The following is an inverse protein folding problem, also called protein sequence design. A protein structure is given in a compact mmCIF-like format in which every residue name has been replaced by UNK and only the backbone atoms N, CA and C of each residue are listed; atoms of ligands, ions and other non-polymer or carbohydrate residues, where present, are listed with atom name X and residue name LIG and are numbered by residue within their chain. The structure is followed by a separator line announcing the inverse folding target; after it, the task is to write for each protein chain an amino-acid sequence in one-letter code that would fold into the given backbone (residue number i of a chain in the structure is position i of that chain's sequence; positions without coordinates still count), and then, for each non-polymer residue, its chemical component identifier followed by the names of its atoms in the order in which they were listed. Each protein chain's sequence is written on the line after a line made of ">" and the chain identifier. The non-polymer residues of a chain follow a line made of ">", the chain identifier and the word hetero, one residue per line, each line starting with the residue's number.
data_IF_530811213275
#
_entry.id   IF_530811213275
#
_cell.length_a   1.000
_cell.length_b   1.000
_cell.length_c   1.000
_cell.angle_alpha   90.00
_cell.angle_beta   90.00
_cell.angle_gamma   90.00
#
_symmetry.space_group_name_H-M   'P 1'
#
loop_
_entity.id
_entity.type
_entity.pdbx_description
1 polymer ?
2 polymer ?
3 non-polymer ?
4 non-polymer ?
5 water ?
#
# COMPACT_ATOMS: atom_id res chain seq x y z
N UNK A 1 -5.32 -8.48 -2.15
CA UNK A 1 -6.40 -7.94 -3.02
C UNK A 1 -7.54 -8.94 -3.13
N UNK A 2 -8.73 -8.53 -2.70
CA UNK A 2 -9.93 -9.36 -2.75
C UNK A 2 -10.71 -9.07 -4.03
N UNK A 3 -11.15 -10.14 -4.70
CA UNK A 3 -11.94 -9.98 -5.92
C UNK A 3 -11.15 -9.59 -7.15
N UNK A 4 -9.82 -9.72 -7.08
CA UNK A 4 -9.00 -9.36 -8.21
C UNK A 4 -8.60 -10.53 -9.08
N UNK A 5 -7.50 -10.37 -9.80
CA UNK A 5 -7.01 -11.41 -10.68
C UNK A 5 -5.50 -11.29 -10.77
N UNK A 6 -4.83 -12.38 -11.16
CA UNK A 6 -3.38 -12.33 -11.27
C UNK A 6 -2.96 -11.33 -12.33
N UNK A 7 -2.08 -10.42 -11.95
CA UNK A 7 -1.59 -9.41 -12.88
C UNK A 7 -0.60 -10.07 -13.84
N UNK A 8 -0.46 -9.54 -15.04
CA UNK A 8 0.50 -10.10 -15.98
C UNK A 8 1.83 -9.83 -15.30
N UNK A 9 2.77 -10.77 -15.37
CA UNK A 9 4.02 -10.54 -14.69
C UNK A 9 4.79 -9.29 -15.12
N UNK A 10 5.24 -8.54 -14.11
CA UNK A 10 5.99 -7.32 -14.29
C UNK A 10 5.21 -6.21 -15.00
N UNK A 11 3.89 -6.30 -15.00
CA UNK A 11 3.06 -5.29 -15.64
C UNK A 11 2.92 -4.02 -14.79
N UNK A 12 3.33 -4.12 -13.52
CA UNK A 12 3.30 -2.98 -12.62
C UNK A 12 4.72 -2.93 -12.06
N UNK A 13 5.69 -2.56 -12.91
CA UNK A 13 7.12 -2.46 -12.57
C UNK A 13 7.58 -1.57 -11.43
N UNK A 14 6.69 -0.73 -10.89
CA UNK A 14 7.09 0.13 -9.79
C UNK A 14 6.62 -0.46 -8.46
N UNK A 15 5.77 -1.49 -8.53
CA UNK A 15 5.26 -2.17 -7.35
C UNK A 15 6.38 -2.95 -6.68
N UNK A 16 6.53 -2.79 -5.37
CA UNK A 16 7.56 -3.54 -4.66
C UNK A 16 6.95 -4.29 -3.50
N UNK A 17 7.71 -5.26 -2.99
CA UNK A 17 7.28 -6.04 -1.84
C UNK A 17 8.17 -5.67 -0.67
N UNK A 18 7.57 -5.18 0.40
CA UNK A 18 8.33 -4.82 1.60
C UNK A 18 8.26 -6.02 2.53
N UNK A 19 9.41 -6.55 2.90
CA UNK A 19 9.46 -7.74 3.75
C UNK A 19 10.35 -7.54 4.98
N UNK A 20 10.03 -8.24 6.06
CA UNK A 20 10.83 -8.16 7.28
C UNK A 20 11.51 -9.49 7.54
N UNK A 21 12.67 -9.45 8.18
CA UNK A 21 13.40 -10.68 8.46
C UNK A 21 12.57 -11.53 9.43
N UNK A 22 12.35 -12.78 9.04
CA UNK A 22 11.57 -13.70 9.83
C UNK A 22 12.37 -15.00 9.96
N UNK A 23 13.02 -15.19 11.10
CA UNK A 23 13.82 -16.38 11.30
C UNK A 23 15.00 -16.45 10.37
N UNK A 24 15.01 -17.44 9.49
CA UNK A 24 16.10 -17.62 8.53
C UNK A 24 15.69 -17.14 7.14
N UNK A 25 14.50 -16.55 7.04
CA UNK A 25 14.03 -16.06 5.76
C UNK A 25 13.44 -14.66 5.87
N UNK A 26 12.57 -14.31 4.94
CA UNK A 26 11.92 -13.00 4.92
C UNK A 26 10.43 -13.16 4.71
N UNK A 27 9.64 -12.27 5.31
CA UNK A 27 8.19 -12.34 5.19
C UNK A 27 7.60 -11.05 4.65
N UNK A 28 6.79 -11.18 3.61
CA UNK A 28 6.14 -10.02 3.00
C UNK A 28 5.14 -9.44 4.01
N UNK A 29 5.15 -8.13 4.17
CA UNK A 29 4.20 -7.49 5.08
C UNK A 29 3.44 -6.37 4.39
N UNK A 30 4.10 -5.71 3.44
CA UNK A 30 3.50 -4.60 2.73
C UNK A 30 3.94 -4.43 1.29
N UNK A 31 3.21 -3.58 0.60
CA UNK A 31 3.54 -3.24 -0.78
C UNK A 31 4.25 -1.90 -0.69
N UNK A 32 4.61 -1.36 -1.85
CA UNK A 32 5.28 -0.08 -1.88
C UNK A 32 5.46 0.34 -3.32
N UNK A 33 5.89 1.57 -3.54
CA UNK A 33 6.11 2.07 -4.89
C UNK A 33 7.52 2.61 -5.01
N UNK A 34 8.29 2.10 -5.97
CA UNK A 34 9.64 2.57 -6.20
C UNK A 34 9.51 3.96 -6.81
N UNK A 35 10.07 4.99 -6.18
CA UNK A 35 9.96 6.33 -6.73
C UNK A 35 11.30 6.88 -7.22
N UNK A 36 12.38 6.29 -6.74
CA UNK A 36 13.74 6.66 -7.16
C UNK A 36 14.53 5.36 -7.13
N UNK A 37 15.68 5.33 -7.78
CA UNK A 37 16.48 4.11 -7.80
C UNK A 37 16.83 3.64 -6.40
N UNK A 38 16.83 4.57 -5.44
CA UNK A 38 17.14 4.21 -4.07
C UNK A 38 16.12 4.69 -3.04
N UNK A 39 14.89 4.95 -3.49
CA UNK A 39 13.82 5.39 -2.59
C UNK A 39 12.51 4.69 -2.88
N UNK A 40 11.85 4.24 -1.81
CA UNK A 40 10.55 3.57 -1.94
C UNK A 40 9.51 4.29 -1.09
N UNK A 41 8.31 4.44 -1.65
CA UNK A 41 7.21 5.09 -0.94
C UNK A 41 6.28 3.99 -0.45
N UNK A 42 5.92 4.05 0.83
CA UNK A 42 5.02 3.06 1.41
C UNK A 42 4.20 3.75 2.49
N UNK A 43 3.41 2.97 3.22
CA UNK A 43 2.59 3.52 4.29
C UNK A 43 3.42 3.61 5.57
N UNK A 44 3.17 4.64 6.36
CA UNK A 44 3.90 4.80 7.62
C UNK A 44 3.67 3.61 8.55
N UNK A 45 2.43 3.12 8.64
CA UNK A 45 2.17 2.01 9.55
C UNK A 45 2.91 0.72 9.19
N UNK A 46 3.37 0.62 7.94
CA UNK A 46 4.11 -0.57 7.53
C UNK A 46 5.45 -0.64 8.25
N UNK A 47 5.88 0.49 8.81
CA UNK A 47 7.14 0.51 9.52
C UNK A 47 7.00 0.96 10.96
N UNK A 48 5.78 0.84 11.50
CA UNK A 48 5.54 1.19 12.89
C UNK A 48 6.35 0.22 13.75
N UNK A 49 6.43 -1.03 13.31
CA UNK A 49 7.21 -2.04 14.01
C UNK A 49 8.65 -1.89 13.52
N UNK A 50 9.58 -1.63 14.44
CA UNK A 50 10.97 -1.41 14.06
C UNK A 50 11.72 -2.72 13.82
N UNK A 51 11.40 -3.36 12.70
CA UNK A 51 12.01 -4.63 12.31
C UNK A 51 13.10 -4.41 11.25
N UNK A 52 13.67 -5.51 10.76
CA UNK A 52 14.68 -5.43 9.71
C UNK A 52 13.93 -5.62 8.40
N UNK A 53 13.96 -4.60 7.55
CA UNK A 53 13.23 -4.64 6.29
C UNK A 53 14.11 -4.72 5.04
N UNK A 54 13.53 -5.28 3.98
CA UNK A 54 14.21 -5.37 2.70
C UNK A 54 13.11 -5.15 1.66
N UNK A 55 13.52 -4.71 0.48
CA UNK A 55 12.58 -4.47 -0.61
C UNK A 55 12.89 -5.38 -1.77
N UNK A 56 11.85 -5.89 -2.41
CA UNK A 56 12.02 -6.76 -3.55
C UNK A 56 11.38 -6.04 -4.73
N UNK A 57 12.19 -5.70 -5.73
CA UNK A 57 11.69 -5.05 -6.93
C UNK A 57 11.60 -6.12 -8.00
N UNK A 58 10.76 -5.91 -9.01
CA UNK A 58 10.61 -6.88 -10.08
C UNK A 58 9.98 -8.19 -9.65
N UNK A 59 9.32 -8.20 -8.51
CA UNK A 59 8.70 -9.41 -7.99
C UNK A 59 7.34 -9.74 -8.62
N UNK A 60 7.01 -11.03 -8.65
CA UNK A 60 5.72 -11.48 -9.16
C UNK A 60 5.18 -12.57 -8.25
N UNK A 61 5.97 -13.63 -8.07
CA UNK A 61 5.58 -14.73 -7.19
C UNK A 61 6.51 -14.69 -5.99
N UNK A 62 5.94 -14.43 -4.82
CA UNK A 62 6.71 -14.33 -3.59
C UNK A 62 7.47 -15.58 -3.18
N UNK A 63 7.03 -16.74 -3.66
CA UNK A 63 7.67 -17.98 -3.27
C UNK A 63 8.32 -18.77 -4.40
N UNK A 64 8.52 -18.13 -5.54
CA UNK A 64 9.15 -18.76 -6.70
C UNK A 64 10.13 -17.80 -7.36
N UNK A 65 11.22 -18.35 -7.90
CA UNK A 65 12.20 -17.51 -8.57
C UNK A 65 11.64 -17.15 -9.94
N UNK A 66 11.43 -15.86 -10.16
CA UNK A 66 10.89 -15.36 -11.42
C UNK A 66 11.97 -14.88 -12.37
N UNK A 67 13.21 -14.80 -11.86
CA UNK A 67 14.32 -14.35 -12.69
C UNK A 67 14.32 -12.87 -12.99
N UNK A 68 13.47 -12.11 -12.31
CA UNK A 68 13.37 -10.68 -12.54
C UNK A 68 13.53 -9.87 -11.26
N UNK A 69 13.71 -10.55 -10.13
CA UNK A 69 13.82 -9.87 -8.86
C UNK A 69 15.19 -9.31 -8.52
N UNK A 70 15.18 -8.31 -7.64
CA UNK A 70 16.38 -7.68 -7.11
C UNK A 70 16.03 -7.48 -5.65
N UNK A 71 16.94 -7.88 -4.77
CA UNK A 71 16.71 -7.73 -3.33
C UNK A 71 17.64 -6.68 -2.76
N UNK A 72 17.07 -5.69 -2.08
CA UNK A 72 17.86 -4.63 -1.48
C UNK A 72 17.34 -4.29 -0.09
N UNK A 73 18.25 -4.12 0.85
CA UNK A 73 17.85 -3.80 2.19
C UNK A 73 17.38 -2.37 2.36
N UNK A 74 16.57 -2.16 3.38
CA UNK A 74 16.08 -0.82 3.69
C UNK A 74 17.10 -0.29 4.67
N UNK A 75 17.80 0.77 4.28
CA UNK A 75 18.84 1.36 5.12
C UNK A 75 18.29 2.42 6.06
N UNK A 76 17.62 3.43 5.49
CA UNK A 76 17.06 4.51 6.30
C UNK A 76 15.55 4.61 6.11
N UNK A 77 14.85 5.12 7.11
CA UNK A 77 13.41 5.27 7.04
C UNK A 77 12.97 6.64 7.52
N UNK A 78 12.15 7.32 6.72
CA UNK A 78 11.65 8.64 7.07
C UNK A 78 10.12 8.58 7.08
N UNK A 79 9.55 8.69 8.28
CA UNK A 79 8.10 8.65 8.43
C UNK A 79 7.58 10.07 8.53
N UNK A 80 6.40 10.32 7.97
CA UNK A 80 5.85 11.66 8.04
C UNK A 80 5.72 12.06 9.50
N UNK A 81 6.23 13.25 9.87
CA UNK A 81 6.18 13.75 11.24
C UNK A 81 4.81 13.76 11.90
N UNK A 82 3.75 13.92 11.12
CA UNK A 82 2.41 13.97 11.68
C UNK A 82 1.75 12.60 11.83
N UNK A 83 2.41 11.56 11.33
CA UNK A 83 1.85 10.22 11.44
C UNK A 83 1.71 9.82 12.91
N UNK A 84 0.56 9.28 13.25
CA UNK A 84 0.27 8.84 14.61
C UNK A 84 -0.26 7.42 14.53
N UNK A 85 0.55 6.46 14.94
CA UNK A 85 0.16 5.06 14.89
C UNK A 85 -1.14 4.79 15.64
N UNK A 86 -1.48 5.64 16.60
CA UNK A 86 -2.70 5.46 17.37
C UNK A 86 -3.93 6.07 16.72
N UNK A 87 -3.75 6.73 15.58
CA UNK A 87 -4.88 7.35 14.90
C UNK A 87 -4.67 7.37 13.39
N UNK A 88 -4.84 6.22 12.75
CA UNK A 88 -4.65 6.13 11.30
C UNK A 88 -5.65 7.02 10.57
N UNK A 89 -6.82 7.23 11.17
CA UNK A 89 -7.84 8.06 10.57
C UNK A 89 -7.41 9.51 10.45
N UNK A 90 -6.41 9.92 11.23
CA UNK A 90 -5.92 11.29 11.17
C UNK A 90 -5.16 11.53 9.87
N UNK A 91 -4.71 10.45 9.25
CA UNK A 91 -3.97 10.56 8.00
C UNK A 91 -2.47 10.55 8.14
N UNK A 92 -1.78 11.13 7.17
CA UNK A 92 -0.33 11.20 7.16
C UNK A 92 0.32 9.82 7.12
N UNK A 93 -0.44 8.83 6.64
CA UNK A 93 0.08 7.47 6.58
C UNK A 93 0.99 7.30 5.37
N UNK A 94 2.20 7.81 5.49
CA UNK A 94 3.16 7.72 4.40
C UNK A 94 4.57 7.75 4.95
N UNK A 95 5.47 7.02 4.29
CA UNK A 95 6.86 6.97 4.72
C UNK A 95 7.71 6.66 3.51
N UNK A 96 8.96 7.11 3.55
CA UNK A 96 9.90 6.87 2.47
C UNK A 96 11.02 5.99 3.00
N UNK A 97 11.44 5.04 2.17
CA UNK A 97 12.50 4.12 2.55
C UNK A 97 13.70 4.31 1.64
N UNK A 98 14.85 4.65 2.21
CA UNK A 98 16.03 4.82 1.38
C UNK A 98 16.71 3.46 1.38
N UNK A 99 16.94 2.93 0.18
CA UNK A 99 17.54 1.61 0.03
C UNK A 99 19.05 1.61 0.25
N UNK A 100 19.58 0.46 0.64
CA UNK A 100 21.02 0.32 0.90
C UNK A 100 21.83 0.63 -0.35
N UNK A 101 21.31 0.21 -1.50
CA UNK A 101 21.96 0.46 -2.77
C UNK A 101 20.89 0.83 -3.79
N UNK A 102 21.29 1.40 -4.91
CA UNK A 102 20.34 1.75 -5.96
C UNK A 102 20.03 0.49 -6.75
N UNK A 103 18.76 0.26 -7.04
CA UNK A 103 18.39 -0.91 -7.81
C UNK A 103 18.64 -0.58 -9.27
N UNK A 104 18.73 -1.62 -10.10
CA UNK A 104 18.95 -1.43 -11.53
C UNK A 104 17.61 -1.34 -12.24
N UNK A 105 17.42 -0.28 -13.04
CA UNK A 105 16.18 -0.11 -13.76
C UNK A 105 16.21 -0.90 -15.06
N UNK A 106 15.09 -1.58 -15.34
CA UNK A 106 14.94 -2.37 -16.55
C UNK A 106 13.44 -2.49 -16.82
N UNK A 107 13.04 -3.45 -17.64
CA UNK A 107 11.62 -3.64 -17.95
C UNK A 107 10.80 -4.07 -16.75
N UNK A 108 11.44 -4.75 -15.81
CA UNK A 108 10.75 -5.25 -14.61
C UNK A 108 10.80 -4.28 -13.44
N UNK A 109 11.77 -3.37 -13.46
CA UNK A 109 11.95 -2.41 -12.39
C UNK A 109 11.91 -0.99 -12.94
N UNK A 110 10.82 -0.29 -12.66
CA UNK A 110 10.66 1.08 -13.15
C UNK A 110 10.20 2.04 -12.06
N UNK A 111 10.58 3.30 -12.19
CA UNK A 111 10.22 4.32 -11.23
C UNK A 111 8.73 4.59 -11.34
N UNK A 112 8.06 4.70 -10.20
CA UNK A 112 6.64 4.95 -10.25
C UNK A 112 6.36 6.35 -10.76
N UNK A 113 5.25 6.53 -11.46
CA UNK A 113 4.93 7.86 -11.94
C UNK A 113 3.93 8.42 -10.93
N UNK A 114 4.22 9.61 -10.43
CA UNK A 114 3.35 10.25 -9.45
C UNK A 114 2.52 11.35 -10.08
N UNK A 115 1.39 11.70 -9.46
CA UNK A 115 0.52 12.74 -10.00
C UNK A 115 1.10 14.10 -9.64
N UNK A 116 0.65 15.14 -10.32
CA UNK A 116 1.12 16.48 -10.04
C UNK A 116 0.52 16.88 -8.69
N UNK A 117 1.22 17.73 -7.95
CA UNK A 117 0.76 18.16 -6.65
C UNK A 117 -0.69 18.65 -6.62
N UNK A 118 -1.42 18.24 -5.60
CA UNK A 118 -2.80 18.67 -5.43
C UNK A 118 -3.89 18.10 -6.30
N UNK A 119 -3.54 17.28 -7.29
CA UNK A 119 -4.57 16.73 -8.17
C UNK A 119 -5.50 15.76 -7.43
N UNK A 120 -6.80 15.97 -7.60
CA UNK A 120 -7.80 15.12 -6.98
C UNK A 120 -8.67 14.57 -8.10
N UNK A 121 -8.91 13.26 -8.07
CA UNK A 121 -9.69 12.59 -9.10
C UNK A 121 -11.19 12.74 -8.94
N UNK A 122 -11.89 12.75 -10.07
CA UNK A 122 -13.34 12.86 -10.06
C UNK A 122 -13.89 11.52 -9.61
N UNK A 123 -15.14 11.51 -9.18
CA UNK A 123 -15.78 10.28 -8.74
C UNK A 123 -15.77 9.24 -9.86
N UNK A 124 -15.62 7.97 -9.48
CA UNK A 124 -15.62 6.86 -10.42
C UNK A 124 -14.44 6.86 -11.39
N UNK A 125 -13.30 7.41 -10.97
CA UNK A 125 -12.13 7.43 -11.84
C UNK A 125 -11.55 6.01 -11.91
N UNK A 126 -11.14 5.58 -13.11
CA UNK A 126 -10.58 4.24 -13.31
C UNK A 126 -9.22 4.02 -12.66
N UNK A 127 -9.17 3.08 -11.72
CA UNK A 127 -7.92 2.78 -11.03
C UNK A 127 -7.82 1.29 -10.75
N UNK A 128 -6.62 0.86 -10.43
CA UNK A 128 -6.37 -0.53 -10.09
C UNK A 128 -5.52 -0.60 -8.83
N UNK A 129 -5.89 -1.48 -7.93
CA UNK A 129 -5.08 -1.67 -6.73
C UNK A 129 -4.28 -2.93 -7.03
N UNK A 130 -3.02 -2.97 -6.61
CA UNK A 130 -2.21 -4.15 -6.84
C UNK A 130 -1.52 -4.55 -5.54
N UNK A 131 -1.20 -5.83 -5.41
CA UNK A 131 -0.54 -6.29 -4.21
C UNK A 131 -0.61 -7.78 -3.99
N UNK A 132 0.12 -8.25 -2.97
CA UNK A 132 0.16 -9.68 -2.62
C UNK A 132 -0.69 -9.96 -1.38
N UNK A 133 -1.50 -8.98 -0.99
CA UNK A 133 -2.35 -9.16 0.18
C UNK A 133 -3.34 -10.31 0.07
N UNK A 134 -4.06 -10.58 1.16
CA UNK A 134 -5.05 -11.64 1.18
C UNK A 134 -6.07 -11.45 0.08
N UNK A 135 -6.57 -12.55 -0.47
CA UNK A 135 -7.57 -12.50 -1.52
C UNK A 135 -8.95 -12.71 -0.91
N UNK A 136 -8.97 -12.99 0.39
CA UNK A 136 -10.22 -13.16 1.11
C UNK A 136 -9.94 -13.00 2.60
N UNK A 137 -10.98 -12.59 3.33
CA UNK A 137 -10.85 -12.37 4.76
C UNK A 137 -10.39 -13.69 5.38
N UNK A 138 -9.39 -13.62 6.26
CA UNK A 138 -8.85 -14.79 6.94
C UNK A 138 -8.04 -15.71 6.04
N UNK A 139 -7.80 -15.29 4.81
CA UNK A 139 -7.03 -16.12 3.90
C UNK A 139 -5.55 -15.89 4.09
N UNK A 140 -4.75 -16.35 3.13
CA UNK A 140 -3.31 -16.14 3.20
C UNK A 140 -2.90 -15.20 2.10
N UNK A 141 -1.66 -14.74 2.14
CA UNK A 141 -1.16 -13.84 1.13
C UNK A 141 -1.33 -14.47 -0.24
N UNK A 142 -1.43 -13.62 -1.26
CA UNK A 142 -1.54 -14.12 -2.62
C UNK A 142 -0.11 -14.47 -2.97
N UNK A 143 0.10 -15.57 -3.68
CA UNK A 143 1.46 -15.94 -4.05
C UNK A 143 1.91 -15.10 -5.22
N UNK A 144 1.00 -14.80 -6.13
CA UNK A 144 1.32 -13.99 -7.30
C UNK A 144 0.69 -12.61 -7.17
N UNK A 145 1.34 -11.60 -7.75
CA UNK A 145 0.83 -10.23 -7.68
C UNK A 145 -0.58 -10.17 -8.24
N UNK A 146 -1.49 -9.58 -7.49
CA UNK A 146 -2.88 -9.46 -7.90
C UNK A 146 -3.24 -8.01 -8.20
N UNK A 147 -4.26 -7.83 -9.02
CA UNK A 147 -4.76 -6.51 -9.35
C UNK A 147 -6.27 -6.59 -9.35
N UNK A 148 -6.91 -5.47 -9.02
CA UNK A 148 -8.36 -5.39 -9.02
C UNK A 148 -8.74 -3.99 -9.42
N UNK A 149 -9.74 -3.88 -10.30
CA UNK A 149 -10.20 -2.58 -10.73
C UNK A 149 -10.95 -1.99 -9.54
N UNK A 150 -10.53 -0.82 -9.09
CA UNK A 150 -11.16 -0.14 -7.97
C UNK A 150 -11.41 1.31 -8.32
N UNK A 151 -12.60 1.62 -8.84
CA UNK A 151 -12.90 3.01 -9.20
C UNK A 151 -12.97 3.87 -7.94
N UNK A 152 -12.57 5.12 -8.06
CA UNK A 152 -12.57 6.02 -6.91
C UNK A 152 -13.98 6.41 -6.46
N UNK A 153 -14.07 6.75 -5.19
CA UNK A 153 -15.31 7.21 -4.57
C UNK A 153 -14.85 8.58 -4.08
N UNK A 154 -15.39 9.65 -4.66
CA UNK A 154 -14.96 10.99 -4.26
C UNK A 154 -15.21 11.32 -2.79
N UNK A 155 -14.54 12.36 -2.33
CA UNK A 155 -14.63 12.81 -0.94
C UNK A 155 -16.07 13.07 -0.48
N UNK A 156 -16.85 13.73 -1.32
CA UNK A 156 -18.24 14.03 -0.97
C UNK A 156 -19.00 12.77 -0.60
N UNK A 157 -18.85 11.73 -1.41
CA UNK A 157 -19.54 10.48 -1.15
C UNK A 157 -18.84 9.69 -0.05
N UNK A 158 -17.53 9.57 -0.15
CA UNK A 158 -16.77 8.81 0.83
C UNK A 158 -16.84 9.33 2.26
N UNK A 159 -16.89 10.64 2.43
CA UNK A 159 -16.96 11.21 3.78
C UNK A 159 -18.39 11.38 4.26
N UNK A 160 -19.35 10.89 3.47
CA UNK A 160 -20.75 10.99 3.87
C UNK A 160 -20.97 9.97 5.00
N UNK A 161 -21.94 10.25 5.86
CA UNK A 161 -22.23 9.38 6.99
C UNK A 161 -22.46 7.91 6.63
N UNK A 162 -23.00 7.68 5.45
CA UNK A 162 -23.30 6.35 4.96
C UNK A 162 -22.03 5.54 4.68
N UNK A 163 -20.96 6.24 4.34
CA UNK A 163 -19.69 5.59 4.02
C UNK A 163 -18.72 5.63 5.19
N UNK A 164 -17.71 6.49 5.10
CA UNK A 164 -16.72 6.61 6.16
C UNK A 164 -16.91 7.79 7.10
N UNK A 165 -17.81 8.70 6.75
CA UNK A 165 -18.01 9.86 7.59
C UNK A 165 -16.74 10.68 7.65
N UNK A 166 -16.51 11.36 8.77
CA UNK A 166 -15.32 12.19 8.92
C UNK A 166 -14.03 11.39 9.06
N UNK A 167 -14.14 10.07 9.15
CA UNK A 167 -12.96 9.22 9.27
C UNK A 167 -12.08 9.42 8.05
N UNK A 168 -12.69 9.65 6.89
CA UNK A 168 -11.94 9.89 5.66
C UNK A 168 -11.66 11.38 5.55
N UNK A 169 -10.42 11.72 5.23
CA UNK A 169 -10.00 13.10 5.09
C UNK A 169 -9.76 13.43 3.62
N UNK A 170 -9.68 14.72 3.29
CA UNK A 170 -9.43 15.15 1.92
C UNK A 170 -8.02 14.76 1.49
N UNK A 171 -7.20 14.37 2.46
CA UNK A 171 -5.82 13.97 2.18
C UNK A 171 -5.78 12.47 1.84
N UNK A 172 -6.95 11.89 1.62
CA UNK A 172 -7.04 10.47 1.30
C UNK A 172 -7.84 10.24 0.02
N UNK A 173 -7.69 9.05 -0.54
CA UNK A 173 -8.43 8.66 -1.73
C UNK A 173 -9.16 7.38 -1.38
N UNK A 174 -10.44 7.32 -1.72
CA UNK A 174 -11.23 6.13 -1.47
C UNK A 174 -11.45 5.46 -2.81
N UNK A 175 -11.54 4.14 -2.82
CA UNK A 175 -11.77 3.42 -4.05
C UNK A 175 -12.45 2.09 -3.74
N UNK A 176 -13.39 1.70 -4.58
CA UNK A 176 -14.08 0.44 -4.36
C UNK A 176 -15.30 0.59 -3.49
N UNK A 177 -15.43 -0.30 -2.50
CA UNK A 177 -16.56 -0.24 -1.59
C UNK A 177 -17.82 -0.90 -2.12
N UNK A 178 -17.68 -1.79 -3.10
CA UNK A 178 -18.85 -2.47 -3.65
C UNK A 178 -19.14 -3.76 -2.87
N UNK A 179 -18.32 -4.03 -1.87
CA UNK A 179 -18.50 -5.21 -1.05
C UNK A 179 -17.88 -6.48 -1.61
N UNK A 180 -17.28 -6.38 -2.80
CA UNK A 180 -16.66 -7.54 -3.43
C UNK A 180 -15.17 -7.37 -3.66
N UNK A 181 -14.77 -6.22 -4.19
CA UNK A 181 -13.37 -5.93 -4.47
C UNK A 181 -12.77 -4.94 -3.48
N UNK A 182 -11.52 -5.19 -3.07
CA UNK A 182 -10.86 -4.31 -2.10
C UNK A 182 -9.45 -4.77 -1.83
N UNK A 183 -8.71 -3.93 -1.11
CA UNK A 183 -7.38 -4.32 -0.73
C UNK A 183 -7.60 -5.14 0.54
N UNK A 184 -6.59 -5.85 1.01
CA UNK A 184 -6.74 -6.63 2.24
C UNK A 184 -5.34 -6.74 2.84
N UNK A 185 -5.22 -7.34 4.03
CA UNK A 185 -3.92 -7.41 4.68
C UNK A 185 -2.79 -7.92 3.79
N UNK A 186 -1.76 -7.09 3.69
CA UNK A 186 -0.62 -7.42 2.86
C UNK A 186 -0.52 -6.42 1.73
N UNK A 187 -1.59 -5.66 1.50
CA UNK A 187 -1.61 -4.66 0.43
C UNK A 187 -1.15 -3.28 0.88
N UNK A 188 -1.18 -3.02 2.19
CA UNK A 188 -0.75 -1.73 2.73
C UNK A 188 0.55 -1.22 2.13
N UNK A 189 0.64 0.09 1.97
CA UNK A 189 1.83 0.71 1.42
C UNK A 189 1.92 0.65 -0.09
N UNK A 190 1.12 -0.25 -0.67
CA UNK A 190 1.10 -0.42 -2.10
C UNK A 190 0.41 0.69 -2.86
N UNK A 191 0.45 0.63 -4.19
CA UNK A 191 -0.17 1.64 -5.03
C UNK A 191 -1.62 1.44 -5.45
N UNK A 192 -2.22 2.56 -5.83
CA UNK A 192 -3.56 2.61 -6.39
C UNK A 192 -3.19 3.32 -7.68
N UNK A 193 -3.16 2.57 -8.78
CA UNK A 193 -2.79 3.13 -10.08
C UNK A 193 -4.04 3.67 -10.74
N UNK A 194 -4.01 4.91 -11.20
CA UNK A 194 -5.16 5.49 -11.86
C UNK A 194 -4.78 6.00 -13.22
N UNK A 195 -5.58 5.67 -14.23
CA UNK A 195 -5.30 6.10 -15.59
C UNK A 195 -5.78 7.51 -15.86
N UNK A 196 -4.84 8.39 -16.17
CA UNK A 196 -5.14 9.79 -16.48
C UNK A 196 -4.34 10.18 -17.73
N UNK A 197 -5.07 10.61 -18.77
CA UNK A 197 -4.45 11.00 -20.04
C UNK A 197 -3.48 9.97 -20.60
N UNK A 198 -3.94 8.73 -20.66
CA UNK A 198 -3.13 7.65 -21.20
C UNK A 198 -2.03 7.08 -20.33
N UNK A 199 -1.79 7.67 -19.17
CA UNK A 199 -0.74 7.22 -18.28
C UNK A 199 -1.25 6.83 -16.89
N UNK A 200 -0.78 5.69 -16.39
CA UNK A 200 -1.15 5.25 -15.05
C UNK A 200 -0.20 5.91 -14.07
N UNK A 201 -0.77 6.55 -13.04
CA UNK A 201 0.04 7.21 -12.02
C UNK A 201 -0.42 6.69 -10.68
N UNK A 202 0.49 6.65 -9.72
CA UNK A 202 0.16 6.18 -8.38
C UNK A 202 -0.43 7.31 -7.56
N UNK A 203 -1.76 7.33 -7.47
CA UNK A 203 -2.49 8.36 -6.74
C UNK A 203 -2.68 8.01 -5.26
N UNK A 204 -2.51 6.74 -4.93
CA UNK A 204 -2.70 6.36 -3.55
C UNK A 204 -1.72 5.37 -2.96
N UNK A 205 -1.63 5.41 -1.64
CA UNK A 205 -0.79 4.50 -0.87
C UNK A 205 -1.77 3.79 0.06
N UNK A 206 -1.98 2.50 -0.19
CA UNK A 206 -2.93 1.70 0.59
C UNK A 206 -2.78 1.88 2.09
N UNK A 207 -3.87 2.26 2.76
CA UNK A 207 -3.83 2.51 4.20
C UNK A 207 -4.73 1.63 5.04
N UNK A 208 -6.05 1.72 4.85
CA UNK A 208 -6.95 0.92 5.67
C UNK A 208 -8.29 0.56 5.07
N UNK A 209 -9.00 -0.31 5.78
CA UNK A 209 -10.33 -0.77 5.42
C UNK A 209 -11.14 -0.74 6.71
N UNK A 210 -12.39 -1.20 6.62
CA UNK A 210 -13.28 -1.24 7.78
C UNK A 210 -12.83 -2.27 8.79
N UNK A 211 -13.20 -2.05 10.06
CA UNK A 211 -12.85 -3.01 11.10
C UNK A 211 -13.75 -4.23 10.93
N UNK A 212 -14.77 -4.09 10.07
CA UNK A 212 -15.69 -5.19 9.82
C UNK A 212 -15.19 -6.14 8.75
N UNK A 213 -14.09 -5.76 8.10
CA UNK A 213 -13.55 -6.62 7.05
C UNK A 213 -12.96 -5.85 5.88
N UNK A 214 -12.26 -6.55 5.02
CA UNK A 214 -11.65 -5.95 3.85
C UNK A 214 -12.66 -5.45 2.84
N UNK A 215 -13.46 -6.38 2.32
CA UNK A 215 -14.49 -6.05 1.34
C UNK A 215 -15.85 -5.85 2.01
N UNK A 216 -16.16 -4.59 2.30
CA UNK A 216 -17.41 -4.24 2.96
C UNK A 216 -18.12 -3.16 2.14
N UNK A 217 -19.38 -3.39 1.86
CA UNK A 217 -20.16 -2.44 1.08
C UNK A 217 -20.23 -1.09 1.78
N UNK A 218 -19.93 -0.03 1.01
CA UNK A 218 -19.91 1.33 1.49
C UNK A 218 -18.74 1.65 2.41
N UNK A 219 -17.73 0.77 2.39
CA UNK A 219 -16.51 0.98 3.17
C UNK A 219 -15.38 0.75 2.18
N UNK A 220 -15.24 1.64 1.19
CA UNK A 220 -14.17 1.48 0.20
C UNK A 220 -12.79 1.46 0.84
N UNK A 221 -11.84 0.88 0.13
CA UNK A 221 -10.47 0.83 0.62
C UNK A 221 -9.98 2.28 0.68
N UNK A 222 -9.24 2.63 1.72
CA UNK A 222 -8.77 4.00 1.85
C UNK A 222 -7.27 4.10 1.65
N UNK A 223 -6.87 5.08 0.85
CA UNK A 223 -5.46 5.31 0.53
C UNK A 223 -5.02 6.72 0.88
N UNK A 224 -3.73 6.86 1.19
CA UNK A 224 -3.15 8.16 1.47
C UNK A 224 -3.08 8.79 0.08
N UNK A 225 -3.52 10.04 -0.04
CA UNK A 225 -3.48 10.71 -1.35
C UNK A 225 -2.07 11.21 -1.65
N UNK A 226 -1.40 10.51 -2.56
CA UNK A 226 -0.04 10.86 -2.94
C UNK A 226 0.13 12.33 -3.34
N UNK A 227 -0.83 12.84 -4.11
CA UNK A 227 -0.74 14.23 -4.57
C UNK A 227 -0.74 15.26 -3.44
N UNK A 228 -1.07 14.86 -2.23
CA UNK A 228 -1.08 15.80 -1.12
C UNK A 228 0.29 15.82 -0.42
N UNK A 229 1.21 14.97 -0.88
CA UNK A 229 2.53 14.88 -0.27
C UNK A 229 3.70 15.04 -1.22
N UNK A 230 3.46 15.64 -2.39
CA UNK A 230 4.52 15.80 -3.37
C UNK A 230 5.68 16.62 -2.80
N UNK A 231 5.38 17.78 -2.20
CA UNK A 231 6.43 18.61 -1.65
C UNK A 231 7.12 17.91 -0.49
N UNK A 232 6.37 17.14 0.30
CA UNK A 232 6.94 16.40 1.41
C UNK A 232 7.94 15.39 0.88
N UNK A 233 7.53 14.61 -0.12
CA UNK A 233 8.42 13.61 -0.71
C UNK A 233 9.69 14.28 -1.25
N UNK A 234 9.52 15.37 -1.99
CA UNK A 234 10.68 16.06 -2.53
C UNK A 234 11.59 16.61 -1.44
N UNK A 235 11.00 17.11 -0.36
CA UNK A 235 11.79 17.64 0.74
C UNK A 235 12.63 16.55 1.38
N UNK A 236 12.05 15.36 1.51
CA UNK A 236 12.74 14.24 2.11
C UNK A 236 13.89 13.75 1.23
N UNK A 237 13.62 13.63 -0.06
CA UNK A 237 14.63 13.18 -1.02
C UNK A 237 15.74 14.23 -1.13
N UNK A 238 15.34 15.50 -1.18
CA UNK A 238 16.29 16.60 -1.29
C UNK A 238 17.17 16.69 -0.04
N UNK A 239 16.60 16.39 1.12
CA UNK A 239 17.36 16.44 2.37
C UNK A 239 18.41 15.36 2.36
N UNK A 240 18.32 14.49 1.36
CA UNK A 240 19.23 13.37 1.14
C UNK A 240 19.81 12.78 2.41
N UNK B 1 -11.45 1.50 11.97
CA UNK B 1 -10.63 1.06 10.81
C UNK B 1 -9.64 -0.02 11.20
N UNK B 2 -9.09 -0.69 10.18
CA UNK B 2 -8.09 -1.73 10.36
C UNK B 2 -7.11 -1.59 9.19
N UNK B 3 -5.82 -1.42 9.53
CA UNK B 3 -4.76 -1.27 8.54
C UNK B 3 -4.57 -2.52 7.69
N UNK B 4 -3.98 -2.36 6.52
CA UNK B 4 -3.79 -3.49 5.62
C UNK B 4 -2.39 -4.09 5.55
N UNK B 5 -1.65 -4.07 6.67
CA UNK B 5 -0.33 -4.68 6.66
C UNK B 5 -0.50 -6.13 7.10
N UNK B 6 0.39 -7.00 6.64
CA UNK B 6 0.30 -8.41 7.03
C UNK B 6 1.39 -8.67 8.06
N UNK B 7 0.97 -8.90 9.29
CA UNK B 7 1.93 -9.09 10.38
C UNK B 7 1.47 -10.12 11.40
N UNK B 8 2.43 -10.86 11.95
CA UNK B 8 2.13 -11.86 12.97
C UNK B 8 1.73 -11.15 14.26
N UNK B 9 1.02 -11.87 15.11
CA UNK B 9 0.59 -11.31 16.39
C UNK B 9 0.29 -12.42 17.40
N UNK B 10 0.26 -12.04 18.68
CA UNK B 10 -0.04 -12.98 19.75
C UNK B 10 -1.31 -12.56 20.48
N UNK B 11 -1.62 -11.26 20.41
CA UNK B 11 -2.82 -10.73 21.05
C UNK B 11 -3.35 -9.55 20.26
N UNK B 12 -4.62 -9.22 20.45
CA UNK B 12 -5.23 -8.12 19.71
C UNK B 12 -4.50 -6.79 19.84
N UNK B 13 -3.90 -6.54 21.00
CA UNK B 13 -3.17 -5.29 21.19
C UNK B 13 -1.90 -5.22 20.35
N UNK B 14 -1.49 -6.35 19.77
CA UNK B 14 -0.29 -6.38 18.92
C UNK B 14 -0.65 -5.83 17.54
N UNK B 15 -1.94 -5.78 17.26
CA UNK B 15 -2.42 -5.30 15.97
C UNK B 15 -2.79 -3.82 16.00
N UNK B 16 -2.63 -3.16 14.86
CA UNK B 16 -2.92 -1.73 14.77
C UNK B 16 -4.39 -1.37 14.64
N UNK B 17 -4.72 -0.14 14.98
CA UNK B 17 -6.08 0.38 14.90
C UNK B 17 -7.11 -0.59 15.46
N UNK B 18 -8.16 -0.86 14.68
CA UNK B 18 -9.20 -1.76 15.13
C UNK B 18 -8.99 -3.21 14.73
N UNK B 19 -7.83 -3.51 14.14
CA UNK B 19 -7.54 -4.88 13.74
C UNK B 19 -7.41 -5.79 14.96
N UNK B 20 -7.74 -7.06 14.77
CA UNK B 20 -7.64 -8.04 15.83
C UNK B 20 -6.70 -9.16 15.42
N UNK B 21 -6.15 -9.86 16.41
CA UNK B 21 -5.26 -10.97 16.12
C UNK B 21 -6.07 -12.23 15.86
N UNK B 22 -6.02 -12.74 14.63
CA UNK B 22 -6.77 -13.93 14.27
C UNK B 22 -6.19 -15.19 14.90
N UNK B 23 -6.98 -16.28 14.99
CA UNK B 23 -6.47 -17.51 15.60
C UNK B 23 -5.28 -18.10 14.84
N UNK B 24 -5.05 -17.61 13.63
CA UNK B 24 -3.94 -18.10 12.82
C UNK B 24 -2.65 -17.33 13.14
N UNK B 25 -2.74 -16.37 14.05
CA UNK B 25 -1.58 -15.61 14.45
C UNK B 25 -1.25 -14.39 13.61
N UNK B 26 -2.21 -13.91 12.82
CA UNK B 26 -1.97 -12.72 12.01
C UNK B 26 -3.07 -11.70 12.24
N UNK B 27 -2.73 -10.42 12.08
CA UNK B 27 -3.70 -9.36 12.27
C UNK B 27 -4.70 -9.29 11.13
N UNK B 28 -5.90 -8.82 11.42
CA UNK B 28 -6.93 -8.74 10.39
C UNK B 28 -8.25 -8.17 10.87
X LIG C 1 9.74 -14.41 -7.08
X LIG D 1 -3.61 19.40 -1.42
X LIG D 1 -2.87 19.53 -0.16
X LIG D 1 -5.04 19.12 -1.14
X LIG D 1 -3.04 18.29 -2.21
X LIG D 1 -3.52 20.65 -2.19
#
# INVERSE_FOLDING_TARGET
>A
VVGGTEAQRNSWPSQISLQYRSGSSWAHTCGGTLIRQNWVMTAAHCVDRELTFRVVVGEHNLNQNDGTEQYVGVQKIVVHPYWNTDDVAAGYDIALLRLAQSVTLNSYVQLGVLPRAGTILANNSPCYITGWGLTRTNGQLAQTLQQAYLPTVDYAICSSSSYWGSTVKNSMVCAGGDGVRSGCQGDSGGPLHCLVNGQYAVHGVTSFVSRLGCNVTRKPTVFTRVSAYISWINNVIASN
>B
PCTLEYMRCKQDSDCLAGCVCGPNGFCG
>C hetero
1 CA CA
>D hetero
1 SO4 S O1 O2 O3 O4
#
